data_IF_686086702078
#
_entry.id   IF_686086702078
#
_cell.length_a   1.000
_cell.length_b   1.000
_cell.length_c   1.000
_cell.angle_alpha   90.00
_cell.angle_beta   90.00
_cell.angle_gamma   90.00
#
_symmetry.space_group_name_H-M   'P 1'
#
loop_
_entity.id
_entity.type
_entity.pdbx_description
1 polymer ?
#
# COMPACT_ATOMS: atom_id res chain seq x y z
N UNK A 1 2.11 15.76 -13.12
CA UNK A 1 2.42 13.91 -12.77
C UNK A 1 2.16 13.47 -14.46
N UNK A 2 0.92 13.63 -15.35
CA UNK A 2 0.69 12.90 -16.78
C UNK A 2 1.51 13.19 -17.09
N UNK A 3 2.33 14.75 -17.76
CA UNK A 3 3.11 14.72 -18.72
C UNK A 3 4.79 13.75 -17.91
N UNK A 4 5.48 13.73 -16.70
CA UNK A 4 6.25 12.92 -16.45
C UNK A 4 6.08 11.48 -17.04
N UNK A 5 4.80 11.06 -16.53
CA UNK A 5 4.36 9.42 -17.00
C UNK A 5 4.58 9.14 -18.68
N UNK A 6 4.13 10.31 -19.14
CA UNK A 6 3.93 10.01 -20.56
C UNK A 6 5.03 10.01 -21.23
N UNK A 7 6.29 10.79 -20.23
CA UNK A 7 7.98 10.80 -20.59
C UNK A 7 8.53 9.49 -20.83
N UNK A 8 8.16 9.03 -19.38
CA UNK A 8 8.47 7.48 -19.05
C UNK A 8 7.68 6.04 -19.80
N UNK A 9 6.44 6.54 -20.58
CA UNK A 9 5.81 5.83 -20.74
C UNK A 9 5.53 4.00 -20.52
N UNK A 10 5.44 4.06 -19.02
CA UNK A 10 5.58 2.76 -18.52
C UNK A 10 4.13 2.12 -19.01
N UNK A 11 3.86 0.52 -18.80
CA UNK A 11 2.84 -0.27 -19.05
C UNK A 11 1.61 0.09 -18.20
N UNK A 12 2.20 0.51 -17.03
CA UNK A 12 0.90 0.37 -15.86
C UNK A 12 1.94 1.24 -14.60
N UNK A 13 1.21 2.07 -14.11
CA UNK A 13 1.56 2.98 -13.01
C UNK A 13 0.48 2.51 -11.99
N UNK A 14 1.17 2.38 -10.81
CA UNK A 14 0.68 1.78 -9.90
C UNK A 14 0.57 2.74 -8.37
N UNK A 15 -0.40 2.80 -7.81
CA UNK A 15 -0.65 3.77 -7.08
C UNK A 15 -1.18 3.62 -5.85
N UNK A 16 -0.02 3.49 -4.68
CA UNK A 16 -0.29 2.70 -3.47
C UNK A 16 -1.13 3.23 -2.56
N UNK A 17 -2.06 4.39 -2.62
CA UNK A 17 -3.06 4.94 -1.89
C UNK A 17 -2.85 6.54 -1.28
N UNK A 18 -3.82 6.80 -0.80
CA UNK A 18 -3.96 8.32 -0.35
C UNK A 18 -3.48 9.64 -0.76
N UNK A 19 -4.20 9.46 -2.22
CA UNK A 19 -4.04 10.41 -2.61
C UNK A 19 -4.70 11.43 -2.51
N UNK A 20 -5.78 11.61 -1.58
CA UNK A 20 -6.62 12.75 -0.50
C UNK A 20 -7.41 12.01 0.45
N UNK A 21 -8.22 12.46 0.96
CA UNK A 21 -8.41 12.21 2.02
C UNK A 21 -10.25 11.81 2.10
N UNK A 22 -10.17 11.40 0.86
CA UNK A 22 -11.37 11.42 0.06
C UNK A 22 -11.53 10.10 -0.79
N UNK A 23 -11.89 9.08 -1.43
CA UNK A 23 -12.14 8.08 -2.16
C UNK A 23 -12.36 8.19 -2.84
N UNK A 24 -13.86 9.22 -3.27
CA UNK A 24 -14.33 9.40 -4.53
C UNK A 24 -13.67 10.55 -5.48
N UNK A 25 -12.82 11.49 -4.51
CA UNK A 25 -12.11 12.34 -5.24
C UNK A 25 -10.95 11.75 -5.14
N UNK A 26 -10.16 10.68 -5.17
CA UNK A 26 -9.17 9.76 -5.40
C UNK A 26 -9.68 8.89 -6.79
N UNK A 27 -11.09 8.51 -6.82
CA UNK A 27 -10.97 7.63 -8.10
C UNK A 27 -11.21 8.92 -8.95
N UNK A 28 -11.97 9.40 -8.99
CA UNK A 28 -12.13 10.87 -10.22
C UNK A 28 -10.54 11.07 -10.36
N UNK A 29 -9.69 11.71 -9.49
CA UNK A 29 -8.33 12.06 -10.12
C UNK A 29 -7.68 10.72 -11.13
N UNK A 30 -7.99 9.44 -10.65
CA UNK A 30 -7.54 8.63 -11.28
C UNK A 30 -8.07 7.94 -12.43
N UNK A 31 -9.64 8.54 -12.66
CA UNK A 31 -9.87 8.47 -13.93
C UNK A 31 -9.30 9.71 -15.24
N UNK A 32 -9.76 10.97 -14.70
CA UNK A 32 -8.73 11.77 -15.02
C UNK A 32 -7.18 11.69 -15.64
N UNK A 33 -6.31 10.96 -14.84
CA UNK A 33 -5.08 10.78 -15.30
C UNK A 33 -4.91 10.02 -16.21
N UNK A 34 -5.87 8.50 -16.01
CA UNK A 34 -5.86 7.70 -17.05
C UNK A 34 -6.34 8.19 -18.54
N UNK A 35 -7.18 9.35 -18.56
CA UNK A 35 -7.24 10.36 -19.67
C UNK A 35 -6.15 10.91 -20.14
N UNK A 36 -5.24 11.30 -19.53
CA UNK A 36 -4.09 11.72 -19.71
C UNK A 36 -2.50 11.65 -19.65
N UNK A 37 -2.58 10.06 -19.98
CA UNK A 37 -1.42 9.55 -20.04
C UNK A 37 -1.25 8.37 -21.26
N UNK A 38 -1.67 8.33 -21.86
CA UNK A 38 -1.57 7.10 -23.42
C UNK A 38 -2.05 6.46 -23.03
N UNK A 39 -1.01 5.18 -23.49
CA UNK A 39 -1.20 3.83 -23.09
C UNK A 39 -1.02 3.08 -21.93
N UNK A 40 -0.79 3.91 -21.17
CA UNK A 40 -0.27 3.66 -19.83
C UNK A 40 -1.93 3.32 -18.56
N UNK A 41 -1.39 2.20 -18.35
CA UNK A 41 -2.94 1.52 -17.62
C UNK A 41 -2.45 2.36 -16.64
N UNK A 42 -3.53 3.22 -15.91
CA UNK A 42 -3.50 3.46 -14.35
C UNK A 42 -3.78 2.86 -13.28
N UNK A 43 -3.46 2.18 -11.67
CA UNK A 43 -3.97 1.26 -10.88
C UNK A 43 -3.96 1.96 -9.69
N UNK A 44 -4.52 1.74 -8.74
CA UNK A 44 -4.57 2.19 -7.26
C UNK A 44 -5.19 1.11 -6.57
N UNK A 45 -4.87 1.44 -5.03
CA UNK A 45 -5.65 0.96 -3.49
C UNK A 45 -5.79 1.71 -3.40
N UNK A 46 -7.04 1.77 -1.94
CA UNK A 46 -7.48 2.76 -0.83
C UNK A 46 -6.23 2.81 0.37
N UNK A 47 -5.64 3.56 0.85
CA UNK A 47 -5.04 4.36 1.75
C UNK A 47 -6.17 4.18 3.09
N UNK A 48 -5.51 4.26 4.19
CA UNK A 48 -6.38 5.23 5.27
C UNK A 48 -7.09 6.40 5.26
N UNK A 49 -6.51 7.21 4.68
CA UNK A 49 -7.03 8.30 4.20
C UNK A 49 -8.20 8.63 3.18
N UNK A 50 -8.31 7.67 2.50
CA UNK A 50 -9.48 7.09 1.62
C UNK A 50 -10.53 6.58 2.29
N UNK A 51 -10.37 5.55 3.13
CA UNK A 51 -11.00 4.98 4.08
C UNK A 51 -12.18 5.49 5.09
N UNK A 52 -12.17 7.07 5.56
CA UNK A 52 -12.60 8.10 6.62
C UNK A 52 -14.16 8.42 5.56
N UNK A 53 -14.96 9.43 6.30
CA UNK A 53 -15.58 10.31 6.10
C UNK A 53 -16.22 10.34 4.56
N UNK A 54 -17.11 9.34 5.12
CA UNK A 54 -18.36 8.61 4.36
C UNK A 54 -18.37 7.05 3.36
N UNK A 55 -16.88 6.60 3.36
CA UNK A 55 -16.93 5.15 2.40
C UNK A 55 -17.11 4.17 3.57
N UNK A 56 -18.08 4.01 3.27
CA UNK A 56 -18.23 2.42 3.47
C UNK A 56 -17.47 1.15 3.48
N UNK A 57 -17.12 -0.11 4.86
CA UNK A 57 -16.05 -1.17 4.31
C UNK A 57 -16.73 -1.68 3.46
N UNK A 58 -17.99 -1.71 3.03
CA UNK A 58 -18.45 -2.54 1.60
C UNK A 58 -17.89 -2.22 0.66
N UNK A 59 -18.47 -0.66 0.32
CA UNK A 59 -17.88 0.28 -0.75
C UNK A 59 -16.50 0.22 -1.26
N UNK A 60 -15.46 -0.16 0.10
CA UNK A 60 -13.89 -0.67 -0.39
C UNK A 60 -13.65 -1.88 -0.46
N UNK A 61 -14.60 -2.91 -0.12
CA UNK A 61 -14.45 -4.47 -0.80
C UNK A 61 -15.24 -4.61 -2.02
N UNK A 62 -16.26 -3.80 -2.98
CA UNK A 62 -16.81 -3.92 -3.64
C UNK A 62 -15.95 -3.26 -5.01
N UNK A 63 -16.01 -4.02 -6.54
CA UNK A 63 -15.67 -3.64 -7.83
C UNK A 63 -16.02 -1.76 -7.95
N UNK A 64 -15.50 -1.25 -7.42
CA UNK A 64 -16.04 0.31 -7.83
C UNK A 64 -15.87 0.63 -8.83
N UNK A 65 -14.73 0.49 -9.38
CA UNK A 65 -14.14 0.77 -11.15
C UNK A 65 -12.91 -0.22 -11.33
N UNK A 66 -12.47 0.40 -12.96
CA UNK A 66 -12.18 -0.78 -13.29
C UNK A 66 -10.55 -0.71 -12.73
N UNK A 67 -10.15 0.74 -12.24
CA UNK A 67 -8.49 1.25 -12.22
C UNK A 67 -8.19 0.73 -10.53
N UNK A 68 -9.55 0.57 -9.11
CA UNK A 68 -9.29 -0.22 -8.28
C UNK A 68 -8.79 -1.20 -8.00
N UNK A 69 -7.50 -1.26 -7.76
CA UNK A 69 -7.26 -2.86 -7.88
C UNK A 69 -7.11 -3.66 -6.29
N UNK A 70 -8.24 -3.65 -5.80
CA UNK A 70 -7.94 -4.20 -4.06
C UNK A 70 -8.99 -5.15 -4.81
N UNK A 71 -8.85 -6.42 -3.58
CA UNK A 71 -8.93 -8.01 -3.60
C UNK A 71 -9.06 -8.40 -5.20
N UNK A 72 -8.48 -7.72 -6.15
CA UNK A 72 -8.00 -8.35 -7.22
C UNK A 72 -6.76 -8.28 -8.06
N UNK A 73 -6.62 -8.91 -9.51
CA UNK A 73 -5.38 -9.10 -9.92
C UNK A 73 -5.49 -8.74 -11.23
N UNK A 74 -4.53 -8.34 -11.96
CA UNK A 74 -4.44 -7.83 -13.94
C UNK A 74 -2.96 -9.00 -13.90
N UNK A 75 -3.18 -9.87 -14.63
CA UNK A 75 -2.34 -10.62 -15.71
C UNK A 75 -1.53 -9.13 -16.33
N UNK A 76 -0.49 -9.13 -16.82
CA UNK A 76 0.65 -8.14 -17.83
C UNK A 76 0.72 -9.32 -19.34
N UNK A 77 -0.08 -8.50 -20.20
CA UNK A 77 0.22 -9.10 -21.26
C UNK A 77 1.30 -9.54 -21.98
N UNK A 78 1.21 -10.51 -22.63
CA UNK A 78 2.66 -11.68 -23.04
C UNK A 78 3.51 -11.46 -21.98
N UNK A 79 3.18 -11.54 -20.73
CA UNK A 79 4.13 -12.03 -19.97
C UNK A 79 3.70 -13.44 -18.73
N UNK A 80 4.61 -13.57 -18.19
CA UNK A 80 4.75 -14.58 -16.90
C UNK A 80 4.16 -13.72 -15.68
N UNK A 81 3.97 -12.46 -15.98
CA UNK A 81 3.42 -11.60 -14.83
C UNK A 81 2.40 -11.62 -14.26
N UNK A 82 1.94 -10.96 -12.91
CA UNK A 82 0.56 -10.57 -12.72
C UNK A 82 0.85 -9.98 -11.30
N UNK A 83 -0.06 -8.40 -11.89
CA UNK A 83 -0.11 -7.50 -10.38
C UNK A 83 -1.31 -7.96 -9.57
N UNK A 84 -1.29 -7.80 -8.20
CA UNK A 84 -2.27 -8.41 -7.32
C UNK A 84 -2.17 -6.97 -6.43
N UNK A 85 -3.36 -6.47 -6.55
CA UNK A 85 -4.32 -5.46 -5.09
C UNK A 85 -4.40 -5.85 -4.17
N UNK A 86 -4.41 -5.45 -3.23
CA UNK A 86 -4.70 -5.29 -1.47
C UNK A 86 -4.49 -4.16 -0.94
N UNK A 87 -6.12 -3.40 -0.40
CA UNK A 87 -5.10 -2.13 0.65
C UNK A 87 -4.58 -2.42 1.85
N UNK A 88 -4.84 -3.84 2.19
CA UNK A 88 -3.83 -4.32 3.36
C UNK A 88 -4.67 -3.41 4.51
N UNK A 89 -4.32 -3.68 5.77
CA UNK A 89 -4.58 -3.61 6.96
C UNK A 89 -3.62 -3.77 8.23
N UNK A 90 -4.20 -3.38 9.84
CA UNK A 90 -2.76 -3.86 10.82
C UNK A 90 -3.45 -4.46 11.92
N UNK A 91 -2.98 -5.36 12.75
CA UNK A 91 -3.43 -6.10 13.71
C UNK A 91 -2.41 -5.86 15.60
N UNK A 92 -1.97 -4.40 14.87
CA UNK A 92 -0.99 -3.69 16.34
C UNK A 92 -0.01 -4.62 16.72
N UNK A 93 0.64 -5.77 15.96
CA UNK A 93 1.68 -6.82 16.06
C UNK A 93 2.84 -5.66 16.21
N UNK A 94 3.20 -4.96 15.77
CA UNK A 94 4.28 -3.81 14.99
C UNK A 94 4.38 -3.08 16.61
N UNK A 95 3.62 -3.07 17.47
CA UNK A 95 3.62 -2.22 18.78
C UNK A 95 4.16 -3.28 20.03
N UNK A 96 5.39 -4.07 19.52
CA UNK A 96 6.08 -4.53 20.47
C UNK A 96 5.92 -4.47 21.80
N UNK A 97 5.63 -5.52 22.95
CA UNK A 97 5.39 -5.32 24.40
C UNK A 97 4.34 -4.03 24.37
N UNK A 98 3.47 -3.98 24.12
CA UNK A 98 2.39 -3.14 24.39
C UNK A 98 0.89 -3.98 23.87
N UNK A 99 0.36 -3.79 24.98
CA UNK A 99 -0.95 -4.37 24.86
C UNK A 99 -1.84 -4.15 23.20
N UNK A 100 -2.53 -5.14 22.97
CA UNK A 100 -3.10 -4.82 21.37
C UNK A 100 -4.52 -3.57 22.37
N UNK A 101 -4.96 -4.26 23.07
CA UNK A 101 -5.96 -3.06 23.81
C UNK A 101 -5.41 -1.89 24.20
N UNK A 102 -4.77 -1.26 24.36
CA UNK A 102 -4.06 0.23 24.56
C UNK A 102 -4.08 0.31 23.22
N UNK A 103 -3.43 -0.41 22.38
CA UNK A 103 -3.19 0.13 21.02
C UNK A 103 -4.38 0.34 19.98
N UNK A 104 -5.63 -0.65 20.02
CA UNK A 104 -6.82 0.07 20.08
C UNK A 104 -7.25 1.19 20.44
N UNK A 105 -7.54 1.44 22.06
CA UNK A 105 -7.83 2.38 22.33
C UNK A 105 -7.63 3.59 22.09
N UNK A 106 -5.96 3.56 21.86
CA UNK A 106 -5.18 5.06 21.37
C UNK A 106 -5.59 5.45 19.76
N UNK A 107 -6.02 3.94 18.91
CA UNK A 107 -6.38 4.12 17.57
C UNK A 107 -7.80 5.02 17.56
N UNK A 108 -9.00 4.06 18.56
CA UNK A 108 -10.19 5.60 18.68
C UNK A 108 -9.68 5.92 18.95
N UNK A 109 -9.50 7.00 19.93
CA UNK A 109 -9.39 7.88 20.76
C UNK A 109 -8.44 9.22 19.81
N UNK A 110 -6.87 9.09 19.54
CA UNK A 110 -6.44 9.50 19.30
C UNK A 110 -6.09 9.51 17.52
N UNK A 111 -5.63 8.60 17.34
CA UNK A 111 -5.09 8.23 16.07
C UNK A 111 -6.06 8.80 14.65
N UNK A 112 -5.93 8.95 13.32
CA UNK A 112 -6.08 9.32 12.24
C UNK A 112 -7.52 8.54 11.90
N UNK A 113 -7.25 7.13 11.91
CA UNK A 113 -8.25 6.05 11.63
C UNK A 113 -9.18 5.86 12.61
N UNK A 114 -9.12 6.77 13.82
CA UNK A 114 -10.61 6.58 14.76
C UNK A 114 -11.99 6.90 13.93
N UNK A 115 -11.79 7.86 12.66
CA UNK A 115 -12.79 8.35 11.36
C UNK A 115 -13.25 6.97 10.72
N UNK A 116 -12.50 6.06 10.53
CA UNK A 116 -12.96 5.04 9.61
C UNK A 116 -13.63 3.22 10.57
N UNK A 117 -15.17 3.93 9.83
CA UNK A 117 -15.94 2.91 10.20
C UNK A 117 -15.55 1.28 9.80
N UNK A 118 -15.72 0.20 10.65
CA UNK A 118 -15.96 -0.83 9.81
C UNK A 118 -16.77 -1.73 10.65
N UNK A 119 -16.77 -2.81 10.19
CA UNK A 119 -17.92 -3.93 11.20
C UNK A 119 -17.20 -4.87 11.64
N UNK A 120 -16.03 -4.94 12.28
CA UNK A 120 -15.42 -5.59 12.80
C UNK A 120 -14.14 -4.97 13.45
N UNK A 121 -13.33 -5.66 14.51
CA UNK A 121 -11.86 -4.91 14.77
C UNK A 121 -10.78 -5.14 14.12
N UNK A 122 -9.69 -4.55 14.36
CA UNK A 122 -8.66 -4.12 13.44
C UNK A 122 -8.21 -5.69 13.30
N UNK A 123 -7.74 -6.52 14.35
CA UNK A 123 -7.37 -7.71 13.92
C UNK A 123 -8.12 -8.53 12.68
N UNK A 124 -9.42 -8.56 13.34
CA UNK A 124 -10.65 -9.62 12.27
C UNK A 124 -10.36 -8.74 11.00
N UNK A 125 -10.39 -7.69 11.00
CA UNK A 125 -10.54 -6.92 9.18
C UNK A 125 -8.93 -7.37 8.51
N UNK A 126 -7.65 -7.69 9.64
CA UNK A 126 -6.33 -8.07 9.38
C UNK A 126 -6.37 -9.84 8.54
N UNK A 127 -7.27 -10.43 9.41
CA UNK A 127 -7.58 -11.89 9.29
C UNK A 127 -8.45 -11.89 7.89
N UNK A 128 -8.76 -11.19 7.57
CA UNK A 128 -9.93 -11.42 6.72
C UNK A 128 -9.29 -10.76 5.28
N UNK A 129 -8.31 -9.71 5.03
CA UNK A 129 -7.09 -9.14 4.22
C UNK A 129 -6.12 -10.43 4.25
N UNK A 130 -5.67 -11.11 4.93
CA UNK A 130 -4.84 -12.23 4.65
C UNK A 130 -5.82 -13.50 4.00
N UNK A 131 -6.77 -13.58 4.17
CA UNK A 131 -7.01 -15.34 3.46
C UNK A 131 -7.47 -14.39 2.27
N UNK A 132 -8.23 -13.14 1.91
CA UNK A 132 -8.29 -12.59 0.49
C UNK A 132 -6.60 -12.39 -0.27
N UNK A 133 -5.98 -12.01 0.21
CA UNK A 133 -4.12 -12.05 -0.21
C UNK A 133 -3.91 -13.30 -0.75
N UNK A 134 -4.27 -14.23 0.34
CA UNK A 134 -3.72 -16.31 0.34
C UNK A 134 -4.24 -16.88 -1.17
N UNK A 135 -5.79 -16.32 -1.36
CA UNK A 135 -6.65 -16.60 -2.64
C UNK A 135 -5.95 -16.42 -3.79
N UNK A 136 -5.63 -14.99 -3.94
CA UNK A 136 -5.07 -14.60 -4.98
C UNK A 136 -3.76 -15.00 -5.37
N UNK A 137 -2.88 -15.01 -3.86
CA UNK A 137 -1.71 -15.67 -4.21
C UNK A 137 -1.28 -16.75 -4.19
N UNK A 138 -2.60 -18.03 -4.50
CA UNK A 138 -2.62 -19.41 -4.51
C UNK A 138 -2.51 -19.73 -6.07
N UNK A 139 -3.90 -18.56 -6.64
CA UNK A 139 -4.05 -18.56 -8.09
C UNK A 139 -3.43 -18.35 -8.51
N UNK A 140 -2.27 -17.05 -8.31
CA UNK A 140 -0.68 -17.10 -9.17
C UNK A 140 0.03 -18.37 -9.55
N UNK A 141 0.27 -18.89 -8.06
CA UNK A 141 1.17 -20.00 -7.96
C UNK A 141 -0.01 -21.13 -9.09
N UNK A 142 -0.75 -21.48 -8.89
CA UNK A 142 -1.32 -22.12 -9.92
C UNK A 142 -1.16 -21.90 -11.03
N UNK A 143 -1.60 -20.86 -11.83
CA UNK A 143 -1.32 -19.89 -13.13
C UNK A 143 0.26 -20.17 -12.94
N UNK A 144 1.29 -20.02 -12.68
CA UNK A 144 2.78 -20.40 -13.22
C UNK A 144 2.93 -18.65 -13.30
N UNK A 145 2.41 -17.63 -12.24
CA UNK A 145 3.00 -16.17 -12.53
C UNK A 145 3.60 -15.82 -11.67
N UNK A 146 4.53 -15.36 -11.80
CA UNK A 146 5.69 -14.05 -11.29
C UNK A 146 4.64 -12.68 -10.48
N UNK A 147 4.66 -12.74 -9.55
CA UNK A 147 3.89 -11.30 -8.67
C UNK A 147 4.46 -10.47 -8.28
N UNK A 148 4.10 -9.29 -8.98
CA UNK A 148 4.14 -7.75 -8.35
C UNK A 148 2.74 -7.47 -7.55
N UNK A 149 3.17 -7.43 -5.74
CA UNK A 149 1.81 -7.45 -5.06
C UNK A 149 2.04 -5.72 -4.54
N UNK A 150 0.73 -4.81 -4.23
CA UNK A 150 0.56 -3.50 -4.13
C UNK A 150 -0.04 -3.78 -2.63
N UNK A 151 0.17 -2.69 -1.64
CA UNK A 151 -0.54 -2.51 -0.61
C UNK A 151 -0.30 -1.42 0.10
N UNK A 152 -1.51 -0.86 0.81
CA UNK A 152 -0.99 0.43 1.59
C UNK A 152 -0.22 -0.04 2.60
N UNK A 153 -0.50 -0.71 3.26
CA UNK A 153 0.05 -0.77 4.77
C UNK A 153 1.34 -1.09 4.99
N UNK A 154 2.56 -0.96 5.71
CA UNK A 154 3.55 -1.51 5.62
C UNK A 154 3.19 -3.48 5.85
N UNK A 155 4.16 -4.09 4.52
CA UNK A 155 4.37 -5.30 5.29
C UNK A 155 5.22 -6.08 6.09
N UNK A 156 6.02 -5.20 6.15
CA UNK A 156 7.57 -5.11 7.36
C UNK A 156 7.85 -4.37 7.94
N UNK A 157 8.52 -4.54 9.39
CA UNK A 157 9.03 -3.52 10.15
C UNK A 157 10.01 -2.98 10.13
N UNK A 158 10.87 -2.89 8.97
CA UNK A 158 12.30 -2.40 9.05
C UNK A 158 12.57 -1.29 8.72
N UNK A 159 11.25 -0.29 8.39
CA UNK A 159 11.51 0.80 8.53
C UNK A 159 10.66 1.51 9.63
N UNK A 160 10.03 1.25 10.57
CA UNK A 160 9.46 1.29 11.81
C UNK A 160 10.35 2.60 12.64
N UNK A 161 9.96 3.36 13.16
CA UNK A 161 10.41 4.33 14.20
C UNK A 161 10.07 3.64 16.05
N UNK A 162 11.12 3.56 16.22
CA UNK A 162 10.99 2.72 18.07
C UNK A 162 11.94 3.99 18.98
N UNK A 163 11.33 5.21 19.14
CA UNK A 163 12.36 6.23 19.70
C UNK A 163 12.39 5.26 21.43
N UNK A 164 13.54 5.23 21.69
CA UNK A 164 13.56 4.80 23.45
C UNK A 164 12.50 5.33 24.19
N UNK A 165 11.73 5.24 25.13
CA UNK A 165 11.03 5.70 26.69
C UNK A 165 10.06 6.62 25.59
N UNK A 166 9.28 6.79 24.12
CA UNK A 166 8.44 7.07 23.60
C UNK A 166 7.36 5.64 23.50
N UNK A 167 6.73 5.52 24.66
CA UNK A 167 5.27 4.80 24.75
C UNK A 167 4.48 4.94 23.38
N UNK A 168 4.03 6.18 23.05
CA UNK A 168 2.80 6.85 22.30
C UNK A 168 3.39 6.79 20.80
N UNK A 169 4.65 6.82 20.40
CA UNK A 169 5.21 6.47 19.42
C UNK A 169 5.11 4.72 18.94
N UNK A 170 5.56 4.42 19.77
CA UNK A 170 5.42 2.50 19.77
C UNK A 170 4.22 2.07 19.37
N UNK A 171 3.04 3.01 20.13
CA UNK A 171 1.49 2.55 19.69
C UNK A 171 1.45 3.34 18.38
N UNK A 172 2.31 3.83 17.68
CA UNK A 172 1.40 4.67 16.49
C UNK A 172 2.49 3.23 15.44
N UNK A 173 3.36 2.76 15.68
CA UNK A 173 3.83 1.41 15.02
C UNK A 173 2.79 0.32 14.56
N UNK A 174 1.92 0.30 15.68
CA UNK A 174 0.42 -0.68 15.48
C UNK A 174 -0.25 -0.73 14.64
N UNK A 175 -0.60 0.37 14.07
CA UNK A 175 -1.14 0.68 12.84
C UNK A 175 -0.60 1.08 11.82
N UNK A 176 0.92 1.05 11.85
CA UNK A 176 1.36 1.36 10.69
C UNK A 176 1.11 0.07 9.46
N UNK A 177 0.64 -1.16 10.11
CA UNK A 177 0.64 -2.55 9.18
C UNK A 177 0.55 -3.65 10.23
N UNK A 178 1.53 -4.60 9.19
CA UNK A 178 1.67 -6.10 10.04
C UNK A 178 2.47 -7.11 9.42
N UNK A 179 3.25 -7.86 10.44
CA UNK A 179 4.27 -8.23 10.05
C UNK A 179 3.69 -9.72 9.44
N UNK A 180 2.37 -10.01 9.70
CA UNK A 180 2.08 -11.21 8.78
C UNK A 180 1.77 -10.91 7.47
N UNK A 181 1.71 -10.05 6.63
CA UNK A 181 1.41 -9.76 5.55
C UNK A 181 3.14 -9.64 4.94
N UNK A 182 3.98 -9.45 5.37
CA UNK A 182 5.30 -9.93 4.85
C UNK A 182 5.54 -11.47 4.52
N UNK A 183 5.43 -12.27 6.45
CA UNK A 183 5.15 -13.53 6.31
C UNK A 183 4.56 -14.06 5.39
N UNK A 184 3.34 -14.16 4.98
CA UNK A 184 2.57 -14.31 3.91
C UNK A 184 3.01 -14.18 2.80
N UNK A 185 3.50 -13.17 2.36
CA UNK A 185 4.15 -12.75 0.85
C UNK A 185 5.74 -13.37 0.76
N UNK A 186 6.22 -13.65 1.38
CA UNK A 186 7.87 -14.47 1.58
C UNK A 186 7.63 -15.77 1.26
N UNK A 187 6.39 -15.86 1.77
CA UNK A 187 6.26 -17.61 1.80
C UNK A 187 5.83 -18.41 0.25
N UNK A 188 5.56 -17.45 -0.58
CA UNK A 188 5.45 -18.04 -1.84
C UNK A 188 6.71 -17.09 -2.84
N UNK A 189 7.02 -18.27 -3.13
CA UNK A 189 8.53 -18.36 -4.08
C UNK A 189 8.37 -17.52 -5.40
N UNK A 190 7.25 -17.01 -5.96
CA UNK A 190 6.55 -16.49 -7.05
C UNK A 190 6.60 -15.08 -6.88
N UNK A 191 6.16 -14.32 -5.37
CA UNK A 191 6.68 -12.53 -5.37
C UNK A 191 7.62 -12.14 -5.44
N UNK A 192 7.65 -11.32 -6.04
CA UNK A 192 9.29 -10.87 -6.55
C UNK A 192 9.33 -9.28 -5.82
N UNK A 193 8.39 -8.87 -6.28
CA UNK A 193 8.30 -7.15 -6.20
C UNK A 193 6.84 -7.09 -5.29
N UNK A 194 7.14 -6.27 -4.06
CA UNK A 194 5.71 -5.38 -3.04
C UNK A 194 6.21 -4.22 -3.55
N UNK A 195 4.89 -3.20 -3.74
CA UNK A 195 4.99 -2.02 -3.40
C UNK A 195 4.21 -1.59 -2.49
N UNK A 196 4.85 -0.87 -1.63
CA UNK A 196 3.99 -0.41 -0.42
C UNK A 196 3.70 1.52 -0.17
N UNK A 197 3.01 2.03 0.55
CA UNK A 197 2.63 3.56 1.25
C UNK A 197 2.79 3.90 2.54
N UNK A 198 2.25 4.41 3.29
CA UNK A 198 1.88 4.74 4.51
C UNK A 198 2.92 5.20 5.72
N UNK A 199 4.18 4.88 5.25
CA UNK A 199 4.96 5.14 6.12
C UNK A 199 6.05 6.11 5.25
N UNK A 200 5.89 7.69 5.30
CA UNK A 200 6.39 8.56 5.20
C UNK A 200 8.15 8.87 4.93
N UNK A 201 8.99 7.48 4.90
CA UNK A 201 10.25 7.56 4.82
C UNK A 201 11.04 7.83 3.66
N UNK A 202 11.85 8.03 3.60
CA UNK A 202 12.72 7.93 2.31
C UNK A 202 13.70 6.70 2.40
N UNK A 203 13.44 5.78 1.62
CA UNK A 203 14.69 4.40 2.09
C UNK A 203 14.70 4.08 0.56
N UNK A 204 16.02 3.18 0.38
CA UNK A 204 16.20 2.53 -0.91
C UNK A 204 15.56 1.28 -0.75
N UNK A 205 14.96 0.46 -1.86
CA UNK A 205 14.27 -0.67 -1.89
C UNK A 205 15.04 -1.98 -1.01
N UNK A 206 14.41 -2.95 -0.09
CA UNK A 206 15.08 -3.58 0.41
C UNK A 206 15.13 -5.00 -0.25
N UNK A 207 15.80 -6.28 -0.05
CA UNK A 207 15.53 -7.05 -0.09
C UNK A 207 15.78 -8.35 0.97
N UNK A 208 13.95 -9.22 0.86
CA UNK A 208 14.46 -9.92 1.70
C UNK A 208 13.48 -11.04 1.12
N UNK A 209 14.05 -12.57 1.79
CA UNK A 209 13.76 -13.94 1.52
C UNK A 209 13.28 -13.73 -0.17
N UNK A 210 13.84 -13.03 -1.25
CA UNK A 210 13.85 -13.02 -2.54
C UNK A 210 12.67 -12.24 -2.84
N UNK A 211 12.34 -11.46 -1.89
CA UNK A 211 11.53 -10.40 -2.81
C UNK A 211 12.24 -9.14 -2.17
N UNK A 212 11.54 -8.15 -3.62
CA UNK A 212 12.31 -6.77 -3.02
C UNK A 212 10.94 -5.93 -2.51
N UNK A 213 10.61 -4.97 -1.87
CA UNK A 213 10.36 -4.16 -1.27
C UNK A 213 10.10 -2.84 -1.42
N UNK A 214 9.65 -1.99 -1.96
CA UNK A 214 9.08 -0.43 -2.27
C UNK A 214 8.88 -0.10 -1.57
N UNK A 215 8.95 1.18 -0.54
CA UNK A 215 8.14 2.31 -0.07
C UNK A 215 8.15 3.10 -1.03
N UNK A 216 7.33 3.69 -1.75
CA UNK A 216 7.00 4.73 -2.75
C UNK A 216 6.23 5.90 -1.64
N UNK A 217 6.31 5.95 -0.72
CA UNK A 217 4.92 7.08 0.28
C UNK A 217 6.02 8.54 -0.25
N UNK A 218 5.55 9.78 -0.91
CA UNK A 218 5.82 10.84 -0.69
C UNK A 218 5.52 11.74 0.53
N UNK A 219 4.69 11.41 1.24
CA UNK A 219 4.32 12.24 2.26
C UNK A 219 3.83 13.47 2.13
N UNK A 220 3.77 14.59 3.82
CA UNK A 220 3.51 15.57 3.80
C UNK A 220 5.42 16.45 3.97
N UNK A 221 5.17 17.51 3.51
CA UNK A 221 6.21 18.61 3.71
C UNK A 221 6.56 18.87 5.02
N UNK A 222 6.52 17.88 5.90
CA UNK A 222 7.44 17.90 7.29
C UNK A 222 8.72 18.04 7.54
N UNK A 223 8.90 19.13 7.32
CA UNK A 223 10.84 18.96 7.29
C UNK A 223 11.37 18.92 8.70
N UNK A 224 10.96 18.27 9.39
CA UNK A 224 11.61 17.92 10.64
C UNK A 224 11.75 16.27 10.37
N UNK A 225 10.89 15.40 9.98
CA UNK A 225 10.67 14.34 9.32
C UNK A 225 11.45 14.31 8.11
N UNK A 226 12.20 15.40 7.03
CA UNK A 226 12.58 15.03 6.06
C UNK A 226 12.04 14.26 4.81
N UNK A 227 10.56 14.30 4.92
CA UNK A 227 9.60 13.47 4.27
C UNK A 227 9.65 13.47 2.82
N UNK A 228 10.15 15.06 2.57
CA UNK A 228 10.28 15.15 0.89
C UNK A 228 11.89 15.08 0.48
N UNK A 229 12.36 14.44 -0.33
CA UNK A 229 13.84 14.43 -1.17
C UNK A 229 14.01 15.79 -1.80
N UNK A 230 12.77 16.62 -2.47
CA UNK A 230 13.35 17.99 -3.06
C UNK A 230 12.54 19.11 -2.28
N UNK A 231 12.67 20.22 -2.66
CA UNK A 231 12.16 21.66 -2.55
C UNK A 231 10.80 21.70 -2.04
N UNK A 232 10.28 21.06 -3.48
CA UNK A 232 8.80 20.91 -3.80
C UNK A 232 8.46 19.46 -4.19
N UNK A 233 6.65 19.44 -4.18
CA UNK A 233 5.92 17.99 -4.73
C UNK A 233 6.37 17.44 -5.15
N UNK A 234 6.05 17.98 -6.59
CA UNK A 234 6.42 17.17 -7.87
C UNK A 234 8.04 16.49 -8.17
N UNK A 235 8.75 17.50 -7.88
CA UNK A 235 10.26 16.60 -7.56
C UNK A 235 10.31 15.73 -6.99
N UNK A 236 9.73 16.21 -5.38
CA UNK A 236 10.30 14.74 -4.11
C UNK A 236 8.98 13.63 -4.80
N UNK A 237 7.94 13.81 -5.86
CA UNK A 237 7.40 12.71 -6.16
C UNK A 237 8.26 12.07 -6.90
N UNK A 238 8.67 12.56 -7.70
CA UNK A 238 9.45 11.97 -9.35
C UNK A 238 10.69 10.85 -8.72
N UNK A 239 11.17 11.32 -7.37
CA UNK A 239 12.44 10.84 -6.80
C UNK A 239 11.99 9.49 -5.90
N UNK A 240 10.62 9.84 -5.52
CA UNK A 240 9.83 8.65 -5.01
C UNK A 240 8.96 7.06 -6.21
N UNK A 241 9.10 8.00 -7.63
CA UNK A 241 8.94 6.85 -8.50
C UNK A 241 9.69 5.38 -8.47
N UNK A 242 9.56 4.22 -8.45
CA UNK A 242 10.07 3.35 -8.61
C UNK A 242 10.06 2.97 -9.85
N UNK A 243 10.80 2.09 -10.71
CA UNK A 243 10.24 1.47 -12.48
C UNK A 243 11.67 0.60 -12.36
N UNK A 244 10.55 -0.82 -12.41
CA UNK A 244 10.92 -1.73 -12.93
C UNK A 244 10.66 -2.12 -14.15
N UNK A 245 11.89 -3.34 -15.02
CA UNK A 245 11.59 -3.62 -16.12
C UNK A 245 11.15 -4.94 -16.14
N UNK A 246 10.26 -5.44 -16.61
CA UNK A 246 9.86 -6.85 -16.56
C UNK A 246 10.96 -7.64 -17.82
N UNK A 247 11.76 -8.85 -17.35
CA UNK A 247 12.19 -9.36 -18.33
C UNK A 247 10.98 -10.82 -18.95
N UNK A 248 10.52 -10.92 -20.07
CA UNK A 248 9.93 -11.72 -20.40
C UNK A 248 10.84 -13.31 -20.30
N UNK A 249 10.53 -14.55 -19.61
CA UNK A 249 11.58 -15.72 -19.45
C UNK A 249 11.74 -16.18 -21.09
#
# INVERSE_FOLDING_TARGET
>A
QSQYINEINPDFYLITGDLFNDFKKSMTYVSDLQQNVGSTNVLFIAGNHNMGRGTSFEELESPVNEHYLHNKYIDIPGTDWRIIGHNGWYDYLFAEGIDPEEVATFRRGFYYDRIIEQPMSDPERMDLGLQQMKVLLDDAKAANKQVIFMTHFAPIGDELIYPEGDRRWRMVNGVLGSPRTGELLESYDNVKHVFYGHIHVTVPPRERNGVTYYNTSVGYNRRRLQEWTADNYLDSWKNKVQQIVLTSI
#
